data_IF_246009882403
#
_entry.id   IF_246009882403
#
_cell.length_a   1.000
_cell.length_b   1.000
_cell.length_c   1.000
_cell.angle_alpha   90.00
_cell.angle_beta   90.00
_cell.angle_gamma   90.00
#
_symmetry.space_group_name_H-M   'P 1'
#
loop_
_entity.id
_entity.type
_entity.pdbx_description
1 polymer ?
#
# COMPACT_ATOMS: atom_id res chain seq x y z
N UNK A 1 5.27 25.23 -6.41
CA UNK A 1 5.67 23.56 -6.41
C UNK A 1 4.74 23.29 -4.76
N UNK A 2 4.01 22.09 -5.68
CA UNK A 2 2.72 21.96 -4.20
C UNK A 2 3.68 21.81 -2.73
N UNK A 3 3.00 22.11 -1.83
CA UNK A 3 3.18 22.28 -0.26
C UNK A 3 2.90 20.54 -0.02
N UNK A 4 3.95 19.69 0.37
CA UNK A 4 3.84 18.31 1.09
C UNK A 4 2.81 18.32 2.09
N UNK A 5 1.64 18.19 2.10
CA UNK A 5 0.76 17.77 2.94
C UNK A 5 -0.41 17.19 2.58
N UNK A 6 -1.21 16.81 3.64
CA UNK A 6 -2.34 14.97 3.46
C UNK A 6 -3.23 16.37 2.74
N UNK A 7 -3.86 17.46 2.59
CA UNK A 7 -4.98 18.47 2.90
C UNK A 7 -4.61 18.41 1.37
N UNK A 8 -3.90 18.90 0.64
CA UNK A 8 -3.26 19.33 -1.17
C UNK A 8 -2.96 17.41 -1.37
N UNK A 9 -2.75 15.98 -1.04
CA UNK A 9 -2.83 14.86 -1.31
C UNK A 9 -4.06 14.24 -1.40
N UNK A 10 -5.28 14.72 -0.65
CA UNK A 10 -6.58 15.08 -0.86
C UNK A 10 -6.99 15.52 -2.86
N UNK A 11 -6.20 16.84 -2.44
CA UNK A 11 -7.05 17.67 -3.69
C UNK A 11 -6.72 17.04 -4.62
N UNK A 12 -5.20 16.83 -4.83
CA UNK A 12 -4.64 16.04 -6.19
C UNK A 12 -5.43 14.76 -6.13
N UNK A 13 -5.93 14.10 -5.63
CA UNK A 13 -6.74 12.96 -5.69
C UNK A 13 -7.95 12.97 -6.17
N UNK A 14 -8.95 14.41 -5.56
CA UNK A 14 -9.80 14.62 -5.77
C UNK A 14 -9.88 15.17 -7.19
N UNK A 15 -9.08 16.24 -7.79
CA UNK A 15 -8.75 16.71 -9.23
C UNK A 15 -8.83 16.23 -10.29
N UNK A 16 -7.53 14.65 -9.72
CA UNK A 16 -7.13 14.01 -11.01
C UNK A 16 -8.76 12.74 -10.66
N UNK A 17 -8.76 12.40 -10.18
CA UNK A 17 -10.81 11.52 -9.95
C UNK A 17 -11.83 12.29 -11.07
N UNK A 18 -11.86 13.47 -10.62
CA UNK A 18 -13.00 14.46 -11.08
C UNK A 18 -12.01 14.77 -12.91
N UNK A 19 -11.02 15.48 -12.88
CA UNK A 19 -10.51 15.59 -14.00
C UNK A 19 -11.07 14.21 -15.58
N UNK A 20 -10.93 13.42 -14.85
CA UNK A 20 -11.58 12.27 -16.54
C UNK A 20 -12.23 10.98 -15.42
N UNK A 21 -13.53 11.33 -15.19
CA UNK A 21 -14.03 10.16 -14.38
C UNK A 21 -14.36 8.83 -15.10
N UNK A 22 -14.59 9.06 -16.53
CA UNK A 22 -14.70 7.70 -17.50
C UNK A 22 -13.24 7.07 -17.39
N UNK A 23 -12.18 7.72 -17.17
CA UNK A 23 -10.21 7.10 -17.35
C UNK A 23 -10.48 6.30 -15.96
N UNK A 24 -11.40 7.12 -14.55
CA UNK A 24 -11.20 6.53 -13.20
C UNK A 24 -12.10 5.65 -12.94
N UNK A 25 -13.26 5.09 -13.69
CA UNK A 25 -13.82 3.86 -13.40
C UNK A 25 -13.50 3.26 -14.61
N UNK A 26 -13.17 3.15 -15.74
CA UNK A 26 -12.39 2.45 -16.48
C UNK A 26 -11.33 1.69 -15.63
N UNK A 27 -10.54 2.32 -14.78
CA UNK A 27 -9.12 2.19 -14.32
C UNK A 27 -9.60 0.73 -12.81
N UNK A 28 -10.93 1.81 -12.50
CA UNK A 28 -11.36 0.26 -11.26
C UNK A 28 -12.23 -0.60 -12.09
N UNK A 29 -12.98 -0.46 -13.25
CA UNK A 29 -13.51 -1.99 -13.47
C UNK A 29 -12.69 -2.96 -13.78
N UNK A 30 -11.71 -2.33 -14.54
CA UNK A 30 -10.20 -3.87 -14.77
C UNK A 30 -10.02 -4.08 -13.49
N UNK A 31 -9.74 -3.28 -12.17
CA UNK A 31 -8.65 -3.68 -10.68
C UNK A 31 -10.20 -4.07 -10.21
N UNK A 32 -11.51 -4.41 -10.19
CA UNK A 32 -12.36 -4.85 -9.79
C UNK A 32 -12.40 -6.32 -10.57
N UNK A 33 -12.66 -6.41 -11.91
CA UNK A 33 -12.27 -8.01 -12.75
C UNK A 33 -11.33 -8.59 -12.07
N UNK A 34 -9.79 -7.91 -11.91
CA UNK A 34 -8.45 -9.28 -11.24
C UNK A 34 -8.99 -9.17 -9.68
N UNK A 35 -9.68 -8.55 -9.12
CA UNK A 35 -10.07 -9.00 -7.75
C UNK A 35 -11.59 -9.94 -7.51
N UNK A 36 -12.14 -9.76 -8.69
CA UNK A 36 -12.69 -10.98 -8.84
C UNK A 36 -12.37 -12.68 -9.45
N UNK A 37 -11.51 -12.04 -10.03
CA UNK A 37 -11.14 -13.35 -10.49
C UNK A 37 -9.99 -13.87 -10.10
N UNK A 38 -9.50 -13.06 -8.95
CA UNK A 38 -8.18 -14.11 -7.88
C UNK A 38 -9.32 -15.01 -7.13
N UNK A 39 -10.19 -15.24 -7.02
CA UNK A 39 -10.96 -15.97 -6.56
C UNK A 39 -11.31 -17.66 -7.10
N UNK A 40 -10.44 -17.35 -8.63
CA UNK A 40 -10.83 -18.72 -9.33
C UNK A 40 -9.38 -19.66 -9.21
N UNK A 41 -9.84 -20.48 -8.79
CA UNK A 41 -8.80 -22.21 -8.56
C UNK A 41 -7.52 -21.85 -9.55
N UNK A 42 -6.50 -22.39 -9.19
CA UNK A 42 -5.01 -22.10 -9.58
C UNK A 42 -4.99 -20.98 -10.36
N UNK A 43 -5.46 -20.31 -10.49
CA UNK A 43 -5.08 -19.08 -11.35
C UNK A 43 -5.50 -17.78 -10.45
N UNK A 44 -5.77 -17.93 -9.33
CA UNK A 44 -6.21 -16.80 -8.34
C UNK A 44 -5.09 -16.02 -7.98
N UNK A 45 -3.92 -16.82 -7.47
CA UNK A 45 -2.28 -16.14 -7.76
C UNK A 45 -1.82 -15.49 -8.72
N UNK A 46 -2.16 -15.29 -9.59
CA UNK A 46 -2.10 -14.66 -11.02
C UNK A 46 -2.65 -13.12 -10.61
N UNK A 47 -4.07 -13.51 -10.87
CA UNK A 47 -4.49 -12.72 -10.50
C UNK A 47 -4.36 -11.49 -9.94
N UNK A 48 -4.09 -12.43 -8.27
CA UNK A 48 -3.83 -11.16 -7.11
C UNK A 48 -2.67 -10.67 -7.32
N UNK A 49 -1.81 -11.07 -8.01
CA UNK A 49 -0.08 -10.50 -8.82
C UNK A 49 -0.53 -9.25 -9.72
N UNK A 50 -1.54 -9.67 -10.52
CA UNK A 50 -1.48 -8.75 -11.98
C UNK A 50 -2.33 -7.16 -11.15
N UNK A 51 -3.53 -7.92 -10.45
CA UNK A 51 -4.02 -6.73 -9.38
C UNK A 51 -3.11 -5.79 -8.32
N UNK A 52 -2.27 -6.66 -7.60
CA UNK A 52 -1.79 -5.36 -6.75
C UNK A 52 -0.69 -4.77 -7.88
N UNK A 53 -0.09 -5.69 -8.68
CA UNK A 53 0.80 -4.63 -9.74
C UNK A 53 0.19 -3.54 -10.57
N UNK A 54 -0.81 -3.78 -11.01
CA UNK A 54 -1.63 -2.16 -11.55
C UNK A 54 -2.36 -1.77 -10.71
N UNK A 55 -2.79 -2.10 -9.32
CA UNK A 55 -3.45 -1.01 -8.38
C UNK A 55 -1.89 -0.27 -8.16
N UNK A 56 -0.72 -0.81 -8.29
CA UNK A 56 0.59 0.12 -8.03
C UNK A 56 0.44 1.07 -8.49
N UNK A 57 0.64 0.44 -9.98
CA UNK A 57 1.07 1.22 -11.60
C UNK A 57 0.15 2.29 -11.38
N UNK A 58 -0.85 2.68 -11.42
CA UNK A 58 -2.04 3.75 -11.27
C UNK A 58 -1.06 4.50 -9.84
N UNK A 59 -0.88 4.11 -9.03
CA UNK A 59 -0.40 5.17 -7.69
C UNK A 59 0.89 5.79 -8.23
N UNK A 60 1.82 4.67 -9.02
CA UNK A 60 3.47 5.23 -9.68
C UNK A 60 3.30 6.52 -10.27
N UNK A 61 1.91 6.30 -11.24
CA UNK A 61 1.80 6.63 -12.99
C UNK A 61 1.15 8.14 -12.11
N UNK A 62 0.64 8.81 -11.27
CA UNK A 62 0.03 9.56 -10.71
C UNK A 62 0.84 10.47 -9.98
N UNK A 63 1.62 9.83 -8.85
CA UNK A 63 3.22 9.84 -8.32
C UNK A 63 3.95 10.89 -9.07
N UNK A 64 4.53 9.96 -10.68
CA UNK A 64 5.29 10.81 -11.26
C UNK A 64 4.60 12.03 -11.69
N UNK A 65 3.23 12.17 -11.87
CA UNK A 65 2.88 13.27 -12.69
C UNK A 65 2.60 14.65 -11.58
N UNK A 66 3.08 14.25 -10.46
CA UNK A 66 2.87 15.66 -9.32
C UNK A 66 3.92 16.43 -9.54
N UNK A 67 5.12 16.33 -10.04
CA UNK A 67 5.77 17.23 -9.63
C UNK A 67 6.26 18.05 -11.45
N UNK A 68 5.41 17.58 -12.07
CA UNK A 68 5.24 18.29 -13.43
C UNK A 68 3.58 19.59 -13.55
N UNK A 69 2.70 18.79 -12.35
CA UNK A 69 1.85 20.19 -11.94
C UNK A 69 2.33 21.45 -11.01
N UNK A 70 1.99 22.42 -11.38
CA UNK A 70 2.23 23.66 -10.77
C UNK A 70 1.67 23.86 -9.55
N UNK A 71 0.45 23.11 -9.29
CA UNK A 71 -0.60 22.98 -8.65
C UNK A 71 -1.49 22.13 -8.20
N UNK A 72 -2.31 21.84 -7.29
CA UNK A 72 -3.03 20.55 -7.22
C UNK A 72 -4.55 20.81 -8.25
N UNK A 73 -4.73 21.57 -9.07
CA UNK A 73 -5.74 21.68 -10.09
C UNK A 73 -5.41 21.15 -10.74
N UNK A 74 -4.09 21.41 -11.35
CA UNK A 74 -3.53 21.16 -12.84
C UNK A 74 -3.54 19.06 -13.04
N UNK A 75 -4.11 18.43 -11.76
CA UNK A 75 -4.05 17.12 -11.62
C UNK A 75 -5.16 16.68 -12.45
N UNK A 76 -6.43 17.44 -12.93
CA UNK A 76 -7.30 17.39 -13.53
C UNK A 76 -6.79 17.02 -14.87
N UNK A 77 -6.23 18.15 -15.61
CA UNK A 77 -5.95 18.65 -17.18
C UNK A 77 -4.88 17.07 -17.16
N UNK A 78 -4.07 17.04 -16.23
CA UNK A 78 -3.00 15.30 -16.23
C UNK A 78 -4.29 14.21 -16.57
N UNK A 79 -5.41 14.19 -15.83
CA UNK A 79 -6.12 13.18 -16.27
C UNK A 79 -7.21 13.15 -17.59
N UNK A 80 -7.39 14.48 -17.63
CA UNK A 80 -8.03 15.07 -18.98
C UNK A 80 -7.37 14.46 -20.08
N UNK A 81 -6.23 14.29 -20.15
CA UNK A 81 -5.07 14.38 -20.91
C UNK A 81 -5.06 12.44 -21.22
N UNK A 82 -4.55 12.16 -19.99
CA UNK A 82 -4.18 10.90 -19.98
C UNK A 82 -4.94 9.67 -20.22
N UNK A 83 -4.75 8.90 -21.00
CA UNK A 83 -4.81 7.68 -21.91
C UNK A 83 -4.88 6.11 -20.98
N UNK A 84 -6.05 5.52 -20.95
CA UNK A 84 -6.28 4.32 -20.00
C UNK A 84 -4.78 3.35 -20.19
N UNK A 85 -4.59 2.87 -21.37
CA UNK A 85 -3.51 2.54 -21.49
C UNK A 85 -1.94 2.75 -20.49
N UNK A 86 -2.08 4.52 -20.89
CA UNK A 86 -0.85 4.62 -20.30
C UNK A 86 -1.03 4.67 -18.69
N UNK A 87 -1.57 5.01 -18.20
CA UNK A 87 -2.43 4.79 -16.56
C UNK A 87 -2.08 3.48 -15.88
N UNK A 88 -2.25 2.73 -16.95
CA UNK A 88 -2.06 1.39 -16.48
C UNK A 88 -0.90 0.51 -16.89
N UNK A 89 0.19 0.82 -17.68
CA UNK A 89 1.45 0.11 -18.50
C UNK A 89 2.60 1.20 -18.79
N UNK A 90 2.87 2.38 -18.77
CA UNK A 90 3.59 3.65 -18.65
C UNK A 90 4.72 3.22 -17.81
N UNK A 91 4.94 2.90 -17.02
CA UNK A 91 5.53 2.52 -15.66
C UNK A 91 5.56 1.16 -14.91
N UNK A 92 4.75 0.42 -15.58
CA UNK A 92 4.70 -1.07 -15.67
C UNK A 92 5.66 -1.52 -14.94
N UNK A 93 6.88 -1.36 -15.14
CA UNK A 93 8.14 -2.18 -14.72
C UNK A 93 8.60 -1.57 -13.41
N UNK A 94 8.44 -0.65 -13.16
CA UNK A 94 8.57 0.08 -11.68
C UNK A 94 7.39 -0.29 -10.43
N UNK A 95 6.10 -0.63 -11.16
CA UNK A 95 5.29 -0.71 -9.94
C UNK A 95 5.18 -2.27 -10.42
N UNK A 96 5.90 -3.49 -10.97
CA UNK A 96 6.34 -4.76 -10.89
C UNK A 96 7.65 -4.92 -10.22
N UNK A 97 8.43 -4.61 -10.09
CA UNK A 97 9.89 -4.10 -9.58
C UNK A 97 9.28 -3.99 -8.03
N UNK A 98 8.82 -3.19 -7.66
CA UNK A 98 8.03 -2.55 -6.74
C UNK A 98 7.74 -3.64 -5.85
N UNK A 99 6.31 -4.07 -6.54
CA UNK A 99 5.22 -4.71 -5.16
C UNK A 99 6.40 -6.25 -5.22
N UNK A 100 7.49 -6.72 -6.11
CA UNK A 100 8.06 -7.66 -6.35
C UNK A 100 8.57 -7.75 -4.91
N UNK A 101 9.44 -6.38 -4.73
CA UNK A 101 10.19 -6.59 -3.56
C UNK A 101 9.57 -6.16 -2.52
N UNK A 102 8.78 -5.81 -2.28
CA UNK A 102 7.61 -5.92 -0.90
C UNK A 102 7.00 -7.32 -1.15
N UNK A 103 6.53 -8.24 -1.87
CA UNK A 103 6.47 -9.46 -1.89
C UNK A 103 7.38 -10.14 -1.21
N UNK A 104 8.74 -10.14 -1.62
CA UNK A 104 9.56 -10.76 -1.19
C UNK A 104 9.68 -10.24 0.75
N UNK A 105 9.79 -9.27 0.94
CA UNK A 105 9.99 -8.23 2.08
C UNK A 105 9.10 -9.18 2.94
N UNK A 106 7.41 -9.45 2.57
CA UNK A 106 6.29 -9.52 3.29
C UNK A 106 6.82 -11.38 3.63
N UNK A 107 7.00 -12.22 2.20
CA UNK A 107 7.40 -13.60 2.57
C UNK A 107 8.39 -13.87 3.59
N UNK A 108 9.62 -13.41 3.82
CA UNK A 108 10.84 -13.12 4.55
C UNK A 108 10.20 -13.16 6.12
N UNK A 109 9.60 -11.74 6.06
CA UNK A 109 8.80 -11.25 7.50
C UNK A 109 7.91 -12.28 8.17
N UNK A 110 6.95 -13.01 6.81
CA UNK A 110 6.01 -13.83 7.30
C UNK A 110 7.04 -14.93 8.63
N UNK A 111 8.08 -15.92 7.24
CA UNK A 111 9.01 -16.82 7.65
C UNK A 111 9.71 -16.99 8.98
N UNK A 112 9.66 -15.54 9.07
CA UNK A 112 11.02 -15.21 10.38
C UNK A 112 9.61 -15.22 11.40
N UNK A 113 8.60 -14.86 11.30
CA UNK A 113 7.27 -14.42 12.18
C UNK A 113 6.94 -15.77 12.51
N UNK A 114 6.76 -17.06 11.31
CA UNK A 114 6.33 -18.43 11.67
C UNK A 114 7.26 -19.25 12.60
N UNK A 115 8.88 -18.99 11.91
CA UNK A 115 9.32 -19.49 12.75
C UNK A 115 10.01 -19.46 14.60
N UNK A 116 9.64 -18.01 14.73
CA UNK A 116 9.88 -17.26 16.00
C UNK A 116 8.53 -17.93 16.59
N UNK A 117 7.35 -17.81 16.11
CA UNK A 117 6.16 -18.71 16.60
C UNK A 117 6.01 -19.71 17.40
N UNK A 118 6.29 -20.91 16.19
CA UNK A 118 6.87 -22.10 16.57
C UNK A 118 7.75 -22.61 17.40
N UNK A 119 8.88 -21.92 17.23
CA UNK A 119 9.71 -21.88 18.83
C UNK A 119 9.45 -21.87 19.75
N UNK A 120 8.31 -21.38 20.51
CA UNK A 120 7.06 -20.72 21.42
C UNK A 120 6.16 -21.84 21.85
N UNK A 121 5.84 -22.03 20.90
CA UNK A 121 4.22 -22.55 20.58
C UNK A 121 4.28 -23.84 20.37
N UNK A 122 3.98 -25.28 20.95
CA UNK A 122 3.71 -26.35 21.05
C UNK A 122 2.50 -26.69 19.87
N UNK A 123 3.40 -26.82 18.36
CA UNK A 123 2.27 -26.65 17.39
C UNK A 123 1.57 -27.97 17.44
N UNK A 124 2.13 -29.11 18.13
CA UNK A 124 1.11 -30.29 18.86
C UNK A 124 -0.03 -30.17 19.50
N UNK A 125 0.29 -28.85 19.98
CA UNK A 125 -1.24 -28.37 21.25
C UNK A 125 -1.94 -27.86 20.91
N UNK A 126 -1.72 -27.20 19.17
CA UNK A 126 -2.23 -26.51 18.45
C UNK A 126 -3.22 -27.14 17.64
N UNK A 127 -3.80 -28.89 17.45
CA UNK A 127 -3.97 -29.70 16.43
C UNK A 127 -5.38 -29.87 17.33
N UNK A 128 -5.51 -29.57 18.55
CA UNK A 128 -7.00 -30.02 19.32
C UNK A 128 -7.66 -28.96 18.75
N UNK A 129 -8.96 -29.03 18.17
CA UNK A 129 -10.61 -28.15 17.93
C UNK A 129 -10.47 -27.46 19.33
N UNK A 130 -10.12 -26.98 20.28
CA UNK A 130 -10.34 -26.65 21.79
C UNK A 130 -9.48 -25.29 21.51
N UNK A 131 -10.68 -24.29 21.29
CA UNK A 131 -9.84 -22.57 21.62
C UNK A 131 -9.69 -22.49 22.59
N UNK A 132 -10.21 -22.81 23.76
CA UNK A 132 -9.62 -22.76 25.65
C UNK A 132 -8.31 -23.20 25.25
N UNK A 133 -7.78 -25.00 24.93
CA UNK A 133 -6.47 -24.68 25.00
C UNK A 133 -5.37 -24.48 23.85
N UNK A 134 -5.65 -23.77 22.91
CA UNK A 134 -5.05 -22.99 21.82
C UNK A 134 -4.81 -20.98 22.92
N UNK A 135 -6.01 -20.68 23.24
CA UNK A 135 -5.94 -19.40 24.02
C UNK A 135 -5.24 -19.64 25.36
N UNK A 136 -4.77 -21.01 25.93
CA UNK A 136 -4.13 -21.54 26.97
C UNK A 136 -2.81 -21.41 26.31
N UNK A 137 -2.16 -21.97 25.58
CA UNK A 137 -1.07 -22.26 24.85
C UNK A 137 -0.20 -21.45 24.41
N UNK A 138 -1.39 -20.68 23.83
CA UNK A 138 -0.64 -18.83 23.64
C UNK A 138 -0.40 -17.96 25.08
N UNK A 139 -0.96 -17.97 25.90
CA UNK A 139 -0.93 -17.11 26.94
C UNK A 139 0.02 -17.43 27.83
N UNK A 140 0.25 -18.99 27.76
CA UNK A 140 1.26 -19.56 28.92
C UNK A 140 2.47 -19.86 28.04
N UNK A 141 2.57 -19.81 26.98
CA UNK A 141 4.00 -19.85 25.90
C UNK A 141 4.62 -18.63 25.70
N UNK A 142 5.72 -18.14 25.70
CA UNK A 142 5.79 -17.03 25.40
C UNK A 142 5.57 -16.25 23.80
N UNK A 143 4.45 -16.82 23.10
CA UNK A 143 4.05 -16.73 22.13
C UNK A 143 3.60 -15.04 22.02
N UNK A 144 2.61 -14.61 23.23
CA UNK A 144 2.25 -13.17 23.50
C UNK A 144 2.97 -12.53 23.02
N UNK A 145 4.62 -12.34 23.91
CA UNK A 145 5.89 -11.85 23.89
C UNK A 145 6.08 -11.59 22.13
N UNK A 146 6.32 -12.55 21.67
CA UNK A 146 6.69 -12.72 20.10
C UNK A 146 5.65 -12.27 18.72
N UNK A 147 4.33 -12.52 19.78
CA UNK A 147 3.07 -11.98 18.89
C UNK A 147 3.20 -9.60 18.99
N UNK A 148 3.61 -9.24 20.47
CA UNK A 148 3.62 -8.13 20.82
C UNK A 148 4.89 -7.28 19.96
N UNK A 149 5.82 -8.51 19.88
CA UNK A 149 7.10 -7.74 19.48
C UNK A 149 7.41 -7.70 17.98
N UNK A 150 6.99 -8.89 17.12
CA UNK A 150 6.50 -8.60 15.66
C UNK A 150 5.37 -7.76 15.68
N UNK A 151 4.25 -7.47 16.55
CA UNK A 151 3.19 -5.95 16.07
C UNK A 151 4.06 -4.64 16.20
N UNK A 152 4.92 -4.71 17.09
CA UNK A 152 6.09 -3.58 17.40
C UNK A 152 6.95 -3.11 15.68
N UNK A 153 7.32 -4.16 15.45
CA UNK A 153 8.44 -4.31 14.07
C UNK A 153 7.51 -3.71 12.95
N UNK A 154 6.38 -4.65 12.96
CA UNK A 154 5.35 -3.86 11.89
C UNK A 154 5.09 -2.20 11.87
N UNK A 155 4.50 -1.91 12.91
CA UNK A 155 4.13 -0.65 13.42
C UNK A 155 5.43 0.10 12.79
N UNK A 156 6.84 -0.35 13.45
CA UNK A 156 7.96 0.48 12.93
C UNK A 156 8.08 0.54 11.47
N UNK A 157 7.96 -0.28 10.94
CA UNK A 157 7.80 -0.58 9.71
C UNK A 157 6.93 -0.16 8.66
N UNK A 158 5.60 0.31 9.35
CA UNK A 158 4.51 0.96 8.94
C UNK A 158 4.56 2.27 8.58
N UNK A 159 5.67 3.16 9.91
CA UNK A 159 5.97 4.21 9.84
C UNK A 159 6.97 4.71 8.52
N UNK A 160 7.58 3.57 8.20
CA UNK A 160 9.19 4.08 7.31
C UNK A 160 8.48 3.81 6.07
N UNK A 161 7.74 2.77 5.91
CA UNK A 161 6.99 2.53 4.51
C UNK A 161 6.56 3.88 3.41
N UNK A 162 5.78 4.38 3.82
CA UNK A 162 5.26 5.83 2.71
C UNK A 162 6.78 6.18 2.30
N UNK A 163 7.74 6.44 2.72
CA UNK A 163 8.91 7.72 1.92
C UNK A 163 9.37 6.35 1.63
N UNK A 164 9.93 4.99 1.74
CA UNK A 164 10.42 3.76 0.84
C UNK A 164 9.58 3.67 -0.31
N UNK A 165 8.23 3.83 -0.04
CA UNK A 165 6.99 3.65 -1.28
C UNK A 165 7.39 4.71 -2.51
N UNK A 166 7.69 5.95 -1.87
CA UNK A 166 8.21 7.38 -2.48
C UNK A 166 9.35 7.06 -3.36
N UNK A 167 10.66 7.05 -2.47
CA UNK A 167 11.52 5.98 -3.04
C UNK A 167 11.50 5.17 -4.80
N UNK A 168 10.78 4.23 -4.64
CA UNK A 168 10.24 3.02 -5.21
C UNK A 168 9.64 3.71 -6.67
N UNK A 169 8.67 4.29 -6.17
CA UNK A 169 7.66 5.20 -6.92
C UNK A 169 8.97 6.26 -7.94
N UNK A 170 9.84 6.88 -7.43
CA UNK A 170 10.64 7.80 -8.36
C UNK A 170 11.92 6.91 -8.82
N UNK A 171 11.63 5.46 -8.88
CA UNK A 171 12.90 4.49 -9.75
C UNK A 171 13.07 4.32 -11.10
N UNK A 172 14.18 4.58 -11.17
CA UNK A 172 14.11 4.03 -13.14
C UNK A 172 14.17 2.68 -13.38
N UNK A 173 13.22 1.95 -13.21
CA UNK A 173 12.79 0.54 -13.92
C UNK A 173 12.61 -0.12 -12.91
N UNK A 174 12.38 -1.50 -12.99
CA UNK A 174 12.39 -2.88 -12.80
C UNK A 174 13.39 -2.93 -11.05
N UNK A 175 14.62 -3.15 -11.62
CA UNK A 175 15.78 -3.66 -10.60
C UNK A 175 16.15 -2.52 -9.52
N UNK A 176 16.05 -1.28 -9.87
CA UNK A 176 15.68 -0.31 -9.39
C UNK A 176 15.12 0.18 -8.14
N UNK A 177 13.74 -0.27 -8.88
CA UNK A 177 12.04 -0.17 -7.79
C UNK A 177 12.05 -1.35 -6.97
N UNK A 178 12.74 -2.80 -7.39
CA UNK A 178 12.86 -3.51 -6.44
C UNK A 178 13.83 -3.23 -5.44
N UNK A 179 15.38 -2.78 -5.70
CA UNK A 179 15.88 -2.64 -4.79
C UNK A 179 15.81 -1.57 -3.87
N UNK A 180 15.01 -0.40 -4.18
CA UNK A 180 14.23 0.30 -3.20
C UNK A 180 13.73 -0.19 -1.98
N UNK A 181 12.70 -1.43 -2.09
CA UNK A 181 11.94 -1.62 -1.04
C UNK A 181 12.73 -2.38 0.14
N UNK A 182 14.33 -2.44 -0.09
CA UNK A 182 15.16 -3.12 1.09
C UNK A 182 15.56 -1.52 1.64
N UNK A 183 15.28 -0.63 1.54
CA UNK A 183 15.04 0.87 2.29
C UNK A 183 14.32 0.94 3.66
N UNK A 184 13.64 -0.16 3.75
CA UNK A 184 12.60 -0.52 5.00
C UNK A 184 13.76 -0.97 6.17
N UNK A 185 15.09 -1.35 5.45
CA UNK A 185 15.59 -1.87 6.40
C UNK A 185 17.85 -1.59 6.63
N UNK A 186 17.13 -0.08 6.04
CA UNK A 186 18.47 0.30 6.17
C UNK A 186 18.17 1.39 7.34
N UNK A 187 19.21 2.01 8.36
CA UNK A 187 19.22 3.13 9.42
C UNK A 187 19.25 4.14 8.89
N UNK A 188 19.95 4.19 7.86
CA UNK A 188 20.45 4.97 7.06
C UNK A 188 19.71 6.38 6.57
N UNK A 189 18.31 5.27 6.43
CA UNK A 189 16.80 5.82 5.76
C UNK A 189 15.87 6.39 7.40
N UNK A 190 15.87 5.35 7.93
CA UNK A 190 15.13 5.34 9.26
C UNK A 190 15.54 6.93 9.96
N UNK A 191 17.08 7.32 9.98
CA UNK A 191 17.68 8.34 10.52
C UNK A 191 16.52 9.40 9.72
N UNK A 192 16.30 9.51 8.49
CA UNK A 192 15.97 10.56 7.66
C UNK A 192 14.58 10.73 7.76
N UNK A 193 13.73 9.39 8.38
CA UNK A 193 12.23 9.83 8.40
C UNK A 193 12.06 10.38 10.02
N UNK A 194 12.79 10.32 11.11
CA UNK A 194 12.70 11.10 12.76
C UNK A 194 12.91 12.62 12.34
N UNK A 195 12.15 13.03 11.68
CA UNK A 195 11.67 14.33 10.96
C UNK A 195 10.45 15.23 11.42
N UNK A 196 9.96 16.16 11.84
CA UNK A 196 9.13 16.57 12.18
C UNK A 196 7.62 16.35 11.34
N UNK A 197 7.76 17.21 9.94
CA UNK A 197 7.65 17.30 8.92
C UNK A 197 6.57 16.33 8.32
N UNK A 198 7.81 14.94 8.32
CA UNK A 198 7.38 13.45 7.75
C UNK A 198 6.49 12.99 9.05
N UNK A 199 6.92 13.06 9.93
CA UNK A 199 6.32 12.61 10.96
C UNK A 199 4.75 12.82 11.46
N UNK A 200 4.17 14.16 11.05
CA UNK A 200 3.12 15.12 10.59
C UNK A 200 2.15 14.42 9.64
N UNK A 201 3.07 14.23 8.46
CA UNK A 201 2.97 13.96 7.20
C UNK A 201 2.09 12.44 7.41
N UNK A 202 2.90 11.61 8.17
CA UNK A 202 2.42 10.22 8.49
C UNK A 202 1.52 9.56 9.33
N UNK A 203 1.78 10.58 10.25
CA UNK A 203 0.37 10.41 11.58
C UNK A 203 -0.66 10.84 10.91
N UNK A 204 -0.99 11.82 10.55
CA UNK A 204 -2.32 12.39 10.09
C UNK A 204 -3.08 11.15 8.72
N UNK A 205 -2.16 10.80 7.72
CA UNK A 205 -2.14 9.87 7.33
C UNK A 205 -2.22 8.60 7.81
N UNK A 206 -1.76 7.74 8.75
CA UNK A 206 -1.89 6.77 9.27
C UNK A 206 -3.50 6.82 9.54
N UNK A 207 -3.65 7.92 10.33
CA UNK A 207 -5.06 8.08 10.86
C UNK A 207 -6.71 8.00 9.57
N UNK A 208 -6.23 8.67 8.35
CA UNK A 208 -7.10 8.78 7.72
C UNK A 208 -6.87 7.16 6.71
N UNK A 209 -6.25 6.39 6.64
CA UNK A 209 -6.11 5.09 6.12
C UNK A 209 -7.03 3.96 6.87
N UNK A 210 -6.43 4.61 8.36
CA UNK A 210 -7.23 3.42 9.25
C UNK A 210 -8.66 3.50 9.34
N UNK A 211 -9.51 5.05 9.24
CA UNK A 211 -10.62 5.02 8.65
C UNK A 211 -11.20 4.76 7.96
N UNK A 212 -10.57 5.04 6.53
CA UNK A 212 -11.03 4.50 5.64
C UNK A 212 -10.77 3.03 5.72
N UNK A 213 -9.83 2.39 6.04
CA UNK A 213 -9.75 0.81 5.91
C UNK A 213 -10.86 0.30 6.29
N UNK A 214 -11.75 0.61 7.65
CA UNK A 214 -12.34 0.60 8.87
C UNK A 214 -14.04 0.00 7.99
N UNK A 215 -14.13 1.50 7.35
CA UNK A 215 -15.56 1.96 6.32
C UNK A 215 -15.69 1.12 5.35
N UNK A 216 -14.02 1.01 4.72
CA UNK A 216 -13.89 0.13 3.27
C UNK A 216 -14.57 -1.69 3.40
N UNK A 217 -14.34 -1.81 4.55
CA UNK A 217 -14.33 -3.29 5.27
C UNK A 217 -15.67 -3.35 5.48
N UNK A 218 -16.52 -2.31 6.23
CA UNK A 218 -17.69 -2.57 6.72
C UNK A 218 -18.75 -2.31 5.27
N UNK A 219 -18.13 -1.90 4.11
CA UNK A 219 -19.04 -1.62 2.98
C UNK A 219 -18.89 -2.87 1.92
N UNK A 220 -18.18 -3.86 2.02
CA UNK A 220 -17.23 -5.41 1.82
C UNK A 220 -18.00 -6.48 2.07
N UNK A 221 -18.85 -6.14 3.03
CA UNK A 221 -19.71 -7.13 3.85
C UNK A 221 -21.47 -7.45 2.95
N UNK A 222 -21.41 -6.36 2.57
CA UNK A 222 -22.61 -6.42 1.46
C UNK A 222 -21.78 -6.35 -0.01
N UNK A 223 -22.85 -7.06 -0.76
CA UNK A 223 -22.64 -7.15 -2.00
C UNK A 223 -22.63 -6.03 -2.52
N UNK A 224 -24.35 -5.10 -2.18
CA UNK A 224 -24.92 -4.00 -2.92
C UNK A 224 -23.56 -2.92 -2.53
N UNK A 225 -22.69 -2.39 -1.69
CA UNK A 225 -22.07 -1.51 -1.60
C UNK A 225 -20.30 -2.00 -1.67
N UNK A 226 -20.28 -3.67 -2.52
CA UNK A 226 -18.89 -3.62 -2.79
C UNK A 226 -18.49 -2.57 -4.12
N UNK A 227 -19.53 -2.14 -4.93
CA UNK A 227 -18.73 -0.93 -6.29
C UNK A 227 -18.59 0.44 -5.56
N UNK A 228 -18.97 0.49 -3.74
CA UNK A 228 -18.99 1.89 -3.19
C UNK A 228 -17.41 1.96 -2.86
N UNK A 229 -17.24 0.77 -2.14
CA UNK A 229 -16.00 0.25 -1.24
C UNK A 229 -14.81 0.65 -2.70
N UNK A 230 -14.64 0.07 -3.99
CA UNK A 230 -14.14 0.22 -4.85
C UNK A 230 -13.68 1.24 -5.15
N UNK A 231 -14.57 2.13 -5.48
CA UNK A 231 -14.11 3.88 -5.80
C UNK A 231 -13.38 4.71 -4.18
N UNK A 232 -14.08 4.23 -3.26
CA UNK A 232 -13.15 4.65 -1.86
C UNK A 232 -11.75 3.92 -2.25
N UNK A 233 -11.73 2.75 -2.25
CA UNK A 233 -10.11 2.22 -2.12
C UNK A 233 -9.65 2.82 -3.48
N UNK A 234 -10.09 3.20 -4.65
CA UNK A 234 -9.27 3.95 -5.65
C UNK A 234 -8.90 5.05 -5.64
N UNK A 235 -9.82 5.78 -4.89
CA UNK A 235 -9.65 6.81 -4.59
C UNK A 235 -8.37 7.62 -3.42
N UNK A 236 -8.36 6.39 -1.83
CA UNK A 236 -7.34 6.19 -1.35
C UNK A 236 -6.21 5.80 -2.20
N UNK A 237 -6.37 4.96 -2.91
CA UNK A 237 -4.55 4.89 -3.83
C UNK A 237 -4.17 5.67 -4.53
N UNK A 238 -5.28 7.22 -5.00
CA UNK A 238 -4.38 8.18 -5.79
C UNK A 238 -4.43 9.29 -4.30
N UNK A 239 -4.92 8.90 -3.51
CA UNK A 239 -4.46 9.99 -2.12
C UNK A 239 -2.88 9.24 -1.42
N UNK A 240 -2.63 7.93 -1.32
CA UNK A 240 -1.36 7.22 -1.21
C UNK A 240 -0.47 7.81 -2.00
N UNK A 241 -0.86 7.64 -3.10
CA UNK A 241 -0.05 7.89 -4.13
C UNK A 241 0.84 9.57 -4.25
N UNK A 242 0.08 10.02 -3.36
CA UNK A 242 0.44 12.00 -3.40
C UNK A 242 1.10 11.99 -1.82
N UNK A 243 0.83 10.84 -0.82
CA UNK A 243 1.81 11.19 0.18
C UNK A 243 2.94 10.27 -0.04
N UNK A 244 2.80 9.48 -0.68
CA UNK A 244 4.36 8.60 -0.67
C UNK A 244 5.32 9.81 -1.68
N UNK A 245 4.68 10.52 -2.58
CA UNK A 245 5.73 11.66 -3.36
C UNK A 245 6.04 12.21 -2.29
N UNK A 246 4.96 12.76 -1.48
CA UNK A 246 5.23 13.93 -0.34
C UNK A 246 6.30 13.75 0.73
N UNK A 247 6.09 12.15 0.89
CA UNK A 247 6.94 11.96 2.06
C UNK A 247 8.21 11.60 1.55
N UNK A 248 8.60 11.13 0.15
CA UNK A 248 10.05 10.72 -0.48
C UNK A 248 10.44 12.91 -0.30
N UNK A 249 9.88 13.54 -1.12
CA UNK A 249 10.52 14.98 -1.30
C UNK A 249 11.27 15.31 0.37
N UNK A 250 10.12 15.03 1.47
CA UNK A 250 10.00 15.33 3.06
C UNK A 250 11.64 14.83 3.46
N UNK A 251 12.37 13.87 2.52
CA UNK A 251 13.49 12.69 3.04
C UNK A 251 14.26 13.39 2.48
N UNK A 252 14.41 14.13 0.87
CA UNK A 252 15.67 15.06 0.44
C UNK A 252 16.08 16.16 1.01
#
# INVERSE_FOLDING_TARGET
>A
MIQPSNKEAINIAANFFKGNVALSLAAIAILVTLALLQYVPFLGLAFALAYAILSFEVQVYVARQIPEASNSEEMADVAARTRLGDLLTRHLDIAAGGMLGYFTISMVLGLIFMMMFSATVDVSAIQGNDMQAFVAAISTSGAMGVMVFFLLILLFLSYIFPGVTGEVMAADGFGPAFMKTFLLFSPKFWKRTFNKDYFLLILLWSVIVFVAAVVLSWFTVSILLIPIALIGAYFLSLYNAAVYFFARELLS
#
